data_IF_733467911074
#
_entry.id   IF_733467911074
#
_cell.length_a   1.000
_cell.length_b   1.000
_cell.length_c   1.000
_cell.angle_alpha   90.00
_cell.angle_beta   90.00
_cell.angle_gamma   90.00
#
_symmetry.space_group_name_H-M   'P 1'
#
loop_
_entity.id
_entity.type
_entity.pdbx_description
1 polymer ?
#
# COMPACT_ATOMS: atom_id res chain seq x y z
N UNK A 1 1.82 15.83 3.64
CA UNK A 1 0.11 16.11 3.43
C UNK A 1 -0.50 15.07 4.74
N UNK A 2 -1.49 15.89 5.58
CA UNK A 2 -2.32 15.33 6.42
C UNK A 2 -2.78 13.88 6.06
N UNK A 3 -3.28 12.56 6.39
CA UNK A 3 -3.62 11.61 6.43
C UNK A 3 -4.82 12.17 5.81
N UNK A 4 -5.67 12.89 6.19
CA UNK A 4 -7.01 13.47 5.80
C UNK A 4 -7.17 13.94 4.68
N UNK A 5 -6.01 14.73 4.33
CA UNK A 5 -5.75 15.54 2.68
C UNK A 5 -5.31 13.92 1.61
N UNK A 6 -4.85 13.49 1.68
CA UNK A 6 -4.03 12.24 0.93
C UNK A 6 -5.60 11.57 0.90
N UNK A 7 -6.64 11.05 1.91
CA UNK A 7 -7.76 10.38 1.88
C UNK A 7 -8.56 10.92 0.76
N UNK A 8 -8.88 12.30 0.84
CA UNK A 8 -9.70 13.45 -0.08
C UNK A 8 -9.10 13.18 -1.12
N UNK A 9 -7.75 13.04 -1.79
CA UNK A 9 -6.97 13.53 -3.15
C UNK A 9 -7.17 12.01 -4.00
N UNK A 10 -7.22 11.01 -2.79
CA UNK A 10 -7.34 9.49 -3.23
C UNK A 10 -9.01 9.35 -3.67
N UNK A 11 -9.92 9.62 -2.92
CA UNK A 11 -10.92 9.15 -3.34
C UNK A 11 -11.57 10.69 -4.44
N UNK A 12 -11.03 11.54 -4.63
CA UNK A 12 -11.50 12.42 -5.61
C UNK A 12 -11.03 11.92 -7.00
N UNK A 13 -9.80 11.49 -6.78
CA UNK A 13 -9.01 10.59 -8.01
C UNK A 13 -9.84 9.45 -8.62
N UNK A 14 -9.84 8.58 -7.73
CA UNK A 14 -10.74 7.44 -7.66
C UNK A 14 -12.41 7.51 -7.04
N UNK A 15 -13.43 7.82 -7.63
CA UNK A 15 -14.47 8.27 -7.68
C UNK A 15 -15.13 7.10 -7.78
N UNK A 16 -15.07 5.93 -8.14
CA UNK A 16 -14.85 4.12 -7.98
C UNK A 16 -14.44 3.48 -6.65
N UNK A 17 -14.36 4.36 -5.54
CA UNK A 17 -13.81 4.08 -4.19
C UNK A 17 -15.22 4.77 -3.49
N UNK A 18 -16.16 5.71 -3.91
CA UNK A 18 -17.01 6.37 -3.32
C UNK A 18 -18.14 5.18 -3.22
N UNK A 19 -18.08 3.74 -2.64
CA UNK A 19 -19.49 3.27 -2.59
C UNK A 19 -18.93 2.19 -0.98
N UNK A 20 -20.09 1.31 -0.23
CA UNK A 20 -19.64 1.10 0.86
C UNK A 20 -18.89 0.01 0.77
N UNK A 21 -17.86 -0.12 1.50
CA UNK A 21 -16.47 -0.88 1.85
C UNK A 21 -15.48 0.04 0.87
N UNK A 22 -15.74 0.78 -0.28
CA UNK A 22 -14.60 1.45 -1.02
C UNK A 22 -14.00 2.52 0.07
N UNK A 23 -14.59 3.05 0.99
CA UNK A 23 -14.01 4.22 2.05
C UNK A 23 -12.71 3.61 3.28
N UNK A 24 -13.09 2.60 3.15
CA UNK A 24 -12.52 1.59 4.30
C UNK A 24 -11.18 0.91 4.13
N UNK A 25 -11.27 0.52 2.86
CA UNK A 25 -10.31 0.04 1.79
C UNK A 25 -9.21 1.23 1.76
N UNK A 26 -9.56 2.65 1.36
CA UNK A 26 -8.91 3.93 1.27
C UNK A 26 -8.32 3.94 2.71
N UNK A 27 -9.14 4.25 3.51
CA UNK A 27 -8.77 4.17 4.67
C UNK A 27 -7.84 3.32 5.24
N UNK A 28 -7.67 2.13 5.62
CA UNK A 28 -6.78 1.00 4.93
C UNK A 28 -4.88 1.26 4.80
N UNK A 29 -5.33 1.77 3.02
CA UNK A 29 -4.26 1.81 2.21
C UNK A 29 -3.43 3.26 3.23
N UNK A 30 -4.63 4.24 3.55
CA UNK A 30 -3.29 4.88 4.19
C UNK A 30 -2.81 4.86 5.44
N UNK A 31 -3.47 3.57 6.47
CA UNK A 31 -2.90 3.08 7.72
C UNK A 31 -1.72 2.62 7.30
N UNK A 32 -1.34 1.75 6.42
CA UNK A 32 -0.10 1.05 5.92
C UNK A 32 0.69 1.96 5.16
N UNK A 33 0.45 3.21 4.56
CA UNK A 33 1.25 3.96 4.27
C UNK A 33 1.58 4.55 5.38
N UNK A 34 1.13 5.16 6.21
CA UNK A 34 1.56 5.80 7.86
C UNK A 34 2.61 4.78 8.15
N UNK A 35 2.28 3.64 8.41
CA UNK A 35 3.10 1.91 9.37
C UNK A 35 4.57 2.75 8.02
N UNK A 36 5.15 2.76 6.92
CA UNK A 36 6.07 2.37 6.31
C UNK A 36 6.42 3.91 6.48
N UNK A 37 5.95 4.86 6.73
CA UNK A 37 6.41 6.37 6.90
C UNK A 37 7.40 6.14 8.38
N UNK A 38 6.52 5.53 9.64
CA UNK A 38 7.10 5.45 10.51
C UNK A 38 8.36 4.63 10.29
N UNK A 39 8.09 3.42 9.36
CA UNK A 39 9.18 2.41 9.56
C UNK A 39 10.90 3.44 9.11
N UNK A 40 10.19 4.47 7.77
CA UNK A 40 11.26 4.98 7.23
C UNK A 40 11.68 6.16 8.07
N UNK A 41 10.78 7.07 9.65
CA UNK A 41 11.68 7.70 9.92
C UNK A 41 12.51 6.99 11.14
N UNK A 42 12.07 5.59 11.99
CA UNK A 42 12.57 4.85 12.49
C UNK A 42 14.30 4.32 11.86
N UNK A 43 14.48 4.52 10.35
CA UNK A 43 15.47 3.89 9.94
C UNK A 43 15.23 2.29 9.70
N UNK A 44 13.72 1.74 10.05
CA UNK A 44 13.59 0.35 9.46
C UNK A 44 13.77 0.10 8.19
N UNK A 45 12.88 1.24 7.32
CA UNK A 45 12.99 0.76 5.87
C UNK A 45 13.74 2.53 4.91
N UNK A 46 14.25 1.62 3.72
CA UNK A 46 15.11 2.66 3.03
C UNK A 46 14.31 3.74 2.41
N UNK A 47 12.47 2.88 2.17
CA UNK A 47 12.26 3.21 0.90
C UNK A 47 10.61 3.95 1.55
N UNK A 48 10.89 5.06 1.07
CA UNK A 48 8.94 5.82 1.40
C UNK A 48 8.31 5.37 0.59
N UNK A 49 6.61 5.96 1.17
CA UNK A 49 5.77 5.43 0.70
C UNK A 49 5.38 6.94 0.31
N UNK A 50 4.88 7.64 -0.73
CA UNK A 50 4.65 9.14 -1.20
C UNK A 50 2.84 8.83 -1.10
N UNK A 51 2.47 9.87 -1.22
CA UNK A 51 0.91 9.97 -1.65
C UNK A 51 0.71 9.47 -2.97
N UNK A 52 1.77 9.79 -3.80
CA UNK A 52 1.42 9.29 -5.05
C UNK A 52 1.36 7.56 -5.33
N UNK A 53 2.15 7.33 -4.44
CA UNK A 53 1.75 5.75 -4.38
C UNK A 53 1.03 5.22 -3.83
N UNK A 54 0.39 5.80 -2.39
CA UNK A 54 -1.25 5.43 -2.54
C UNK A 54 -1.92 5.52 -3.51
N UNK A 55 -2.64 6.86 -3.88
CA UNK A 55 -3.00 6.74 -5.13
C UNK A 55 -2.65 6.08 -6.18
N UNK A 56 -1.75 5.62 -6.54
CA UNK A 56 -1.16 4.38 -7.96
C UNK A 56 -1.61 3.16 -7.15
N UNK A 57 -0.91 2.89 -6.40
CA UNK A 57 -2.00 1.36 -5.20
C UNK A 57 -3.22 1.45 -5.48
N UNK A 58 -4.04 1.84 -5.02
CA UNK A 58 -5.66 2.54 -5.22
C UNK A 58 -6.13 2.51 -6.56
N UNK A 59 -5.61 2.89 -7.83
CA UNK A 59 -6.05 2.94 -8.91
C UNK A 59 -5.55 1.11 -9.62
N UNK A 60 -4.30 0.78 -9.08
CA UNK A 60 -4.52 -0.39 -9.48
C UNK A 60 -4.92 -1.40 -8.80
N UNK A 61 -5.33 -1.28 -7.26
CA UNK A 61 -6.47 -2.28 -7.24
C UNK A 61 -7.66 -2.33 -7.91
N UNK A 62 -8.31 -1.09 -8.21
CA UNK A 62 -9.15 -0.89 -9.29
C UNK A 62 -9.33 -2.15 -10.16
N UNK A 63 -8.07 -1.66 -10.76
CA UNK A 63 -7.81 -2.16 -12.56
C UNK A 63 -7.80 -4.21 -12.01
N UNK A 64 -6.66 -4.44 -10.48
CA UNK A 64 -6.69 -6.28 -11.07
C UNK A 64 -7.76 -6.22 -10.11
N UNK A 65 -8.83 -5.78 -9.64
CA UNK A 65 -9.41 -6.76 -8.15
C UNK A 65 -8.57 -7.15 -7.65
N UNK A 66 -7.87 -6.50 -7.10
CA UNK A 66 -6.98 -7.35 -5.87
C UNK A 66 -5.71 -5.98 -5.60
N UNK A 67 -5.88 -6.06 -3.98
CA UNK A 67 -5.51 -4.79 -3.39
C UNK A 67 -4.13 -5.03 -3.17
N UNK A 68 -3.86 -6.41 -2.47
CA UNK A 68 -2.39 -7.22 -1.81
C UNK A 68 -1.28 -7.37 -3.41
N UNK A 69 -1.96 -7.45 -4.66
CA UNK A 69 -1.25 -7.52 -5.81
C UNK A 69 -0.83 -6.14 -6.52
N UNK A 70 -1.80 -5.24 -6.31
CA UNK A 70 -1.72 -3.91 -6.31
C UNK A 70 -0.58 -3.07 -5.52
N UNK A 71 -0.92 -3.35 -4.21
CA UNK A 71 0.59 -3.03 -3.23
C UNK A 71 2.04 -3.45 -3.49
N UNK A 72 1.90 -4.97 -4.38
CA UNK A 72 3.06 -5.48 -4.42
C UNK A 72 3.85 -4.52 -5.75
N UNK A 73 3.21 -3.93 -6.69
CA UNK A 73 3.34 -3.55 -7.41
C UNK A 73 3.40 -2.24 -7.66
N UNK A 74 3.09 -1.72 -6.93
CA UNK A 74 3.05 -0.31 -6.38
C UNK A 74 4.05 0.37 -5.31
N UNK A 75 4.46 -0.63 -4.20
CA UNK A 75 5.59 -0.16 -2.85
C UNK A 75 6.27 -1.19 -3.26
N UNK A 76 6.13 -2.47 -2.34
CA UNK A 76 6.40 -3.54 -2.18
C UNK A 76 7.85 -4.23 -2.91
N UNK A 77 7.42 -4.10 -4.38
CA UNK A 77 8.31 -4.60 -5.05
C UNK A 77 9.76 -3.34 -5.03
N UNK A 78 9.20 -1.96 -4.70
CA UNK A 78 10.88 -1.59 -5.02
C UNK A 78 11.24 -1.12 -3.44
N UNK A 79 11.20 -1.90 -2.65
CA UNK A 79 11.49 -2.11 -1.29
C UNK A 79 12.94 -2.71 -1.06
N UNK A 80 13.74 -2.81 -0.57
CA UNK A 80 14.78 -3.67 -0.37
C UNK A 80 14.75 -5.06 -0.16
N UNK A 81 15.01 -6.23 -0.79
CA UNK A 81 14.66 -7.30 -0.16
C UNK A 81 14.55 -7.95 1.67
N UNK A 82 15.75 -7.42 1.83
CA UNK A 82 15.46 -7.24 3.49
C UNK A 82 14.65 -6.83 4.13
N UNK A 83 13.81 -5.91 3.58
CA UNK A 83 12.68 -5.04 4.53
C UNK A 83 11.43 -5.49 4.09
N UNK A 84 11.45 -6.33 2.91
CA UNK A 84 10.18 -7.07 2.64
C UNK A 84 8.98 -7.78 3.19
N UNK A 85 10.08 -8.21 4.30
CA UNK A 85 8.94 -8.78 5.14
C UNK A 85 8.52 -8.21 5.94
N UNK A 86 9.01 -6.50 6.46
CA UNK A 86 8.83 -5.97 7.49
C UNK A 86 7.41 -5.21 6.82
N UNK A 87 7.29 -4.72 5.72
CA UNK A 87 6.66 -4.34 4.63
C UNK A 87 5.81 -5.01 4.67
N UNK A 88 5.45 -6.13 4.59
CA UNK A 88 4.31 -6.91 4.16
C UNK A 88 3.71 -7.09 5.41
N UNK A 89 4.20 -7.17 6.72
CA UNK A 89 4.02 -7.34 8.12
C UNK A 89 3.33 -5.91 8.08
N UNK A 90 3.50 -4.77 8.17
CA UNK A 90 2.62 -3.73 7.88
C UNK A 90 1.50 -3.29 7.06
N UNK A 91 1.23 -4.67 6.30
CA UNK A 91 0.34 -4.72 5.32
C UNK A 91 -0.93 -5.48 6.10
N UNK A 92 -0.42 -6.84 6.23
CA UNK A 92 -0.81 -7.71 7.03
C UNK A 92 -1.50 -7.06 8.71
N UNK A 93 -0.77 -6.42 9.30
CA UNK A 93 -1.48 -5.50 10.25
C UNK A 93 -2.63 -4.99 10.38
N UNK A 94 -2.58 -4.37 9.05
CA UNK A 94 -3.91 -3.17 8.87
C UNK A 94 -4.79 -3.82 7.91
N UNK A 95 -4.63 -4.98 6.92
CA UNK A 95 -5.88 -5.63 6.02
C UNK A 95 -5.83 -6.99 6.84
N UNK A 96 -5.21 -7.53 7.58
CA UNK A 96 -5.51 -9.03 8.17
C UNK A 96 -5.19 -9.74 7.19
N UNK A 97 -4.45 -9.75 6.18
CA UNK A 97 -3.99 -11.05 5.06
C UNK A 97 -2.53 -11.05 5.04
N UNK A 98 -1.79 -12.34 4.77
CA UNK A 98 -0.70 -12.27 3.94
C UNK A 98 -0.46 -11.75 2.18
N UNK A 99 0.54 -11.06 2.13
CA UNK A 99 0.86 -10.98 0.70
C UNK A 99 1.14 -12.47 0.18
N UNK A 100 0.39 -13.20 -0.73
CA UNK A 100 1.00 -14.59 -1.71
C UNK A 100 2.33 -14.18 -1.72
N UNK A 101 3.14 -14.78 -1.53
CA UNK A 101 4.66 -14.82 -1.45
C UNK A 101 5.12 -13.66 -2.46
N UNK A 102 5.94 -13.00 -2.57
CA UNK A 102 6.86 -11.88 -3.03
C UNK A 102 7.47 -12.54 -4.09
N UNK A 103 7.00 -12.97 -5.59
CA UNK A 103 7.38 -13.78 -6.05
C UNK A 103 8.48 -12.96 -7.14
N UNK A 104 9.80 -12.46 -6.54
CA UNK A 104 10.65 -12.01 -7.49
C UNK A 104 11.41 -13.49 -6.81
N UNK A 105 11.33 -14.61 -7.12
CA UNK A 105 12.10 -15.65 -6.90
C UNK A 105 11.27 -17.46 -7.72
N UNK A 106 12.26 -17.61 -8.38
CA UNK A 106 11.68 -18.83 -9.34
C UNK A 106 10.99 -18.30 -10.97
N UNK A 107 11.65 -17.38 -11.44
CA UNK A 107 11.65 -18.27 -13.11
C UNK A 107 12.68 -19.49 -13.14
N UNK A 108 12.30 -20.55 -13.41
CA UNK A 108 13.20 -21.63 -13.79
C UNK A 108 13.72 -21.99 -14.85
#
# INVERSE_FOLDING_TARGET
LPAATEAQVVLAKSGEYDHEGGRKEVENMIKVAELTRQGFINGDISTVMSPRTVISWAQNALIFKNVGFAFRLSFLNKCDEAERALVAEYYQRVFGKDLPESVVGKAG
#
